data_IF_155059730197
#
_entry.id   IF_155059730197
#
_cell.length_a   1.000
_cell.length_b   1.000
_cell.length_c   1.000
_cell.angle_alpha   90.00
_cell.angle_beta   90.00
_cell.angle_gamma   90.00
#
_symmetry.space_group_name_H-M   'P 1'
#
loop_
_entity.id
_entity.type
_entity.pdbx_description
1 polymer ?
#
# COMPACT_ATOMS: atom_id res chain seq x y z
N UNK A 1 -23.37 -8.55 4.89
CA UNK A 1 -22.07 -9.16 3.72
C UNK A 1 -21.21 -7.90 4.16
N UNK A 2 -20.06 -8.61 5.00
CA UNK A 2 -19.27 -7.67 5.13
C UNK A 2 -18.09 -6.95 4.13
N UNK A 3 -17.67 -5.87 4.60
CA UNK A 3 -16.75 -4.63 3.52
C UNK A 3 -15.17 -5.58 3.38
N UNK A 4 -15.24 -5.80 2.18
CA UNK A 4 -13.61 -6.52 1.83
C UNK A 4 -12.74 -5.62 2.16
N UNK A 5 -11.76 -4.78 2.45
CA UNK A 5 -10.37 -4.02 2.54
C UNK A 5 -9.10 -4.54 1.48
N UNK A 6 -8.58 -3.81 0.77
CA UNK A 6 -7.81 -4.04 0.09
C UNK A 6 -6.42 -2.58 0.13
N UNK A 7 -5.66 -3.34 0.49
CA UNK A 7 -4.33 -1.84 0.40
C UNK A 7 -3.43 -2.10 -0.50
N UNK A 8 -2.35 -1.54 -1.08
CA UNK A 8 -1.29 -1.34 -1.77
C UNK A 8 -0.47 -1.93 -0.99
N UNK A 9 0.71 -3.27 -1.57
CA UNK A 9 2.15 -3.56 -1.03
C UNK A 9 2.91 -1.70 -0.83
N UNK A 10 2.81 -0.91 -0.97
CA UNK A 10 3.22 0.24 -0.70
C UNK A 10 3.07 0.51 1.11
N UNK A 11 1.90 0.62 0.95
CA UNK A 11 0.64 0.74 2.46
C UNK A 11 1.28 -0.24 3.22
N UNK A 12 1.13 -1.64 2.80
CA UNK A 12 1.67 -2.74 4.17
C UNK A 12 3.31 -2.12 4.27
N UNK A 13 4.28 -2.00 3.11
CA UNK A 13 5.38 -1.97 3.43
C UNK A 13 5.75 -0.61 3.91
N UNK A 14 5.14 0.63 4.49
CA UNK A 14 5.27 1.84 4.99
C UNK A 14 4.50 1.27 6.41
N UNK A 15 3.59 0.56 6.70
CA UNK A 15 3.13 0.24 8.09
C UNK A 15 4.52 -0.65 8.97
N UNK A 16 5.36 -1.14 8.47
CA UNK A 16 6.49 -1.96 9.07
C UNK A 16 8.14 -0.54 8.84
N UNK A 17 7.76 0.40 8.44
CA UNK A 17 9.06 1.53 8.39
C UNK A 17 9.09 1.82 9.52
N UNK A 18 8.29 1.63 10.80
CA UNK A 18 8.49 2.64 11.88
C UNK A 18 9.74 1.78 12.46
N UNK A 19 10.47 2.61 13.06
CA UNK A 19 12.11 2.07 13.48
C UNK A 19 11.81 1.88 14.72
N UNK A 20 12.24 0.49 15.44
CA UNK A 20 12.35 -0.23 16.92
C UNK A 20 10.97 -0.62 17.36
N UNK A 21 10.49 -1.01 16.53
CA UNK A 21 8.96 -1.97 16.80
C UNK A 21 8.84 -2.82 17.46
N UNK A 22 7.76 -2.73 18.69
CA UNK A 22 7.88 -3.98 19.37
C UNK A 22 7.71 -5.47 19.07
N UNK A 23 7.80 -6.27 19.57
CA UNK A 23 7.18 -8.06 18.87
C UNK A 23 5.70 -7.77 19.33
N UNK A 24 4.86 -7.20 19.58
CA UNK A 24 3.53 -6.66 19.88
C UNK A 24 2.94 -5.79 18.74
N UNK A 25 4.16 -4.41 18.46
CA UNK A 25 3.24 -4.04 17.32
C UNK A 25 3.11 -4.53 16.28
N UNK A 26 4.51 -5.54 15.59
CA UNK A 26 4.71 -6.26 14.72
C UNK A 26 3.36 -6.75 14.87
N UNK A 27 3.02 -8.28 15.63
CA UNK A 27 1.72 -8.58 15.65
C UNK A 27 0.90 -7.98 15.23
N UNK A 28 0.88 -6.90 15.91
CA UNK A 28 -0.44 -6.47 15.31
C UNK A 28 -0.96 -5.83 13.87
N UNK A 29 0.67 -5.30 13.39
CA UNK A 29 0.45 -4.79 12.27
C UNK A 29 0.38 -6.20 11.21
N UNK A 30 1.07 -7.49 11.83
CA UNK A 30 0.89 -8.74 10.97
C UNK A 30 -0.78 -8.71 10.85
N UNK A 31 -1.63 -9.13 11.53
CA UNK A 31 -2.99 -9.69 12.00
C UNK A 31 -3.62 -8.57 11.05
N UNK A 32 -3.60 -6.75 11.24
CA UNK A 32 -3.92 -6.08 10.42
C UNK A 32 -4.09 -6.56 8.70
N UNK A 33 -3.00 -6.86 8.40
CA UNK A 33 -2.33 -6.59 7.12
C UNK A 33 -2.78 -7.92 6.74
N UNK A 34 -2.83 -9.32 7.25
CA UNK A 34 -3.69 -10.62 7.11
C UNK A 34 -4.71 -10.68 6.81
N UNK A 35 -5.73 -9.57 7.71
CA UNK A 35 -7.36 -9.05 7.37
C UNK A 35 -7.34 -8.48 6.08
N UNK A 36 -6.38 -7.98 5.40
CA UNK A 36 -6.72 -7.23 4.24
C UNK A 36 -5.98 -8.22 2.77
N UNK A 37 -6.27 -7.95 1.68
CA UNK A 37 -5.97 -8.38 0.55
C UNK A 37 -4.83 -7.14 0.10
N UNK A 38 -3.81 -8.11 0.15
CA UNK A 38 -2.41 -6.93 -0.47
C UNK A 38 -2.43 -6.98 -2.40
N UNK A 39 -2.54 -5.83 -2.70
CA UNK A 39 -2.27 -5.92 -4.19
C UNK A 39 -0.52 -4.94 -4.08
N UNK A 40 0.19 -6.11 -5.28
CA UNK A 40 1.16 -6.06 -5.59
C UNK A 40 1.50 -4.60 -6.49
N UNK A 41 2.87 -4.45 -6.98
CA UNK A 41 3.02 -3.74 -7.94
C UNK A 41 2.85 -3.67 -9.61
N UNK A 42 1.78 -4.21 -10.12
CA UNK A 42 1.79 -5.11 -10.76
C UNK A 42 1.79 -3.97 -12.49
N UNK A 43 2.28 -5.18 -13.72
CA UNK A 43 2.18 -3.98 -14.62
C UNK A 43 2.04 -2.91 -15.32
N UNK A 44 0.59 -3.26 -15.17
CA UNK A 44 -0.74 -2.22 -15.25
C UNK A 44 -0.77 -0.39 -14.59
N UNK A 45 -0.91 -1.50 -12.87
CA UNK A 45 -0.53 -0.33 -11.28
C UNK A 45 1.13 0.44 -12.68
N UNK A 46 1.88 -0.09 -12.57
CA UNK A 46 2.95 1.19 -13.07
C UNK A 46 2.98 1.62 -14.25
N UNK A 47 1.89 1.43 -15.61
CA UNK A 47 1.80 2.50 -16.20
C UNK A 47 0.45 3.77 -15.60
N UNK A 48 -0.14 2.83 -14.78
CA UNK A 48 -1.03 4.09 -14.27
C UNK A 48 -0.16 5.11 -13.11
N UNK A 49 0.57 4.53 -12.42
CA UNK A 49 1.69 5.28 -11.56
C UNK A 49 2.33 6.14 -12.57
N UNK A 50 3.05 5.99 -13.85
CA UNK A 50 3.67 6.71 -14.75
C UNK A 50 2.53 8.14 -15.17
N UNK A 51 1.63 7.44 -15.55
CA UNK A 51 0.55 8.45 -16.11
C UNK A 51 0.19 9.68 -14.95
N UNK A 52 0.07 9.31 -13.43
CA UNK A 52 -0.34 10.42 -12.12
C UNK A 52 1.16 11.06 -11.92
N UNK A 53 2.19 10.72 -12.31
CA UNK A 53 3.34 11.42 -11.96
C UNK A 53 3.54 12.35 -13.02
N UNK A 54 3.37 12.66 -14.36
CA UNK A 54 3.33 13.01 -15.20
C UNK A 54 2.02 14.32 -14.98
N UNK A 55 1.37 14.16 -14.58
CA UNK A 55 0.18 15.01 -14.65
C UNK A 55 0.05 16.16 -12.95
N UNK A 56 0.46 15.27 -11.84
CA UNK A 56 -0.04 15.46 -10.40
C UNK A 56 1.02 16.05 -9.57
N UNK A 57 2.53 16.07 -10.04
CA UNK A 57 3.63 16.53 -9.26
C UNK A 57 3.35 15.40 -7.83
N UNK A 58 3.01 14.08 -7.36
CA UNK A 58 2.13 13.69 -6.79
C UNK A 58 4.04 12.55 -6.53
N UNK A 59 4.29 12.34 -5.01
CA UNK A 59 5.83 11.65 -4.56
C UNK A 59 5.31 9.92 -4.87
N UNK A 60 5.97 9.08 -5.41
CA UNK A 60 6.34 8.09 -5.93
C UNK A 60 5.05 7.16 -5.05
N UNK A 61 5.36 6.87 -3.81
CA UNK A 61 4.70 6.12 -3.17
C UNK A 61 2.86 6.55 -3.39
N UNK A 62 3.02 7.90 -2.60
CA UNK A 62 1.91 8.50 -2.99
C UNK A 62 1.27 7.91 -4.39
N UNK A 63 1.90 8.09 -5.70
CA UNK A 63 1.44 7.67 -6.94
C UNK A 63 1.32 6.36 -7.30
N UNK A 64 1.87 5.39 -6.22
CA UNK A 64 1.65 4.04 -6.44
C UNK A 64 0.15 3.43 -5.57
N UNK A 65 0.02 4.06 -4.83
CA UNK A 65 -1.25 3.83 -3.79
C UNK A 65 -2.44 4.62 -4.38
N UNK A 66 -2.43 5.85 -5.41
CA UNK A 66 -3.57 5.99 -5.95
C UNK A 66 -4.04 5.59 -6.98
N UNK A 67 -2.76 4.70 -7.60
CA UNK A 67 -2.38 3.97 -9.05
C UNK A 67 -3.60 2.60 -8.39
N UNK A 68 -3.14 2.16 -7.37
CA UNK A 68 -3.63 1.21 -7.02
C UNK A 68 -5.63 0.62 -6.57
N UNK A 69 -5.74 1.89 -6.56
CA UNK A 69 -6.93 2.04 -5.84
C UNK A 69 -7.52 2.67 -7.21
N UNK A 70 -7.30 2.53 -8.55
CA UNK A 70 -8.39 3.00 -9.84
C UNK A 70 -8.51 1.78 -10.25
#
# INVERSE_FOLDING_TARGET
MGKQVYISAITELELFGKQNMTDKEISIMNELVESCFVFDLYPDIKQLVKQLKRKYGIKLPDAIIAATAI
#
